data_IF_875451076650
#
_entry.id   IF_875451076650
#
_cell.length_a   1.000
_cell.length_b   1.000
_cell.length_c   1.000
_cell.angle_alpha   90.00
_cell.angle_beta   90.00
_cell.angle_gamma   90.00
#
_symmetry.space_group_name_H-M   'P 1'
#
loop_
_entity.id
_entity.type
_entity.pdbx_description
1 polymer ?
#
# COMPACT_ATOMS: atom_id res chain seq x y z
N UNK A 1 12.44 8.46 8.84
CA UNK A 1 11.29 7.75 8.67
C UNK A 1 10.77 7.07 7.66
N UNK A 2 10.70 6.00 7.70
CA UNK A 2 10.02 5.78 6.11
C UNK A 2 8.43 5.51 6.27
N UNK A 3 7.80 6.30 4.76
CA UNK A 3 6.64 5.89 4.80
C UNK A 3 6.35 4.57 4.32
N UNK A 4 4.68 4.70 4.19
CA UNK A 4 4.16 2.86 4.14
C UNK A 4 3.44 3.39 2.48
N UNK A 5 3.02 2.26 2.04
CA UNK A 5 2.41 1.97 0.50
C UNK A 5 1.44 1.12 0.97
N UNK A 6 0.51 1.87 -0.26
CA UNK A 6 -1.02 1.27 -0.35
C UNK A 6 -0.69 0.44 -2.20
N UNK A 7 -1.30 -0.51 -2.56
CA UNK A 7 -1.54 -1.33 -3.70
C UNK A 7 -2.72 -1.48 -4.26
N UNK A 8 -2.90 -0.66 -4.64
CA UNK A 8 -4.58 -0.87 -5.73
C UNK A 8 -4.39 -1.17 -7.03
N UNK A 9 -5.83 -2.30 -7.44
CA UNK A 9 -5.90 -2.02 -8.69
C UNK A 9 -6.34 -0.49 -9.52
N UNK A 10 -6.33 -0.40 -10.73
CA UNK A 10 -6.58 0.59 -11.13
C UNK A 10 -7.66 1.06 -10.91
N UNK A 11 -9.12 0.45 -11.07
CA UNK A 11 -10.50 1.09 -10.18
C UNK A 11 -10.27 1.10 -9.54
N UNK A 12 -9.82 0.36 -8.20
CA UNK A 12 -10.06 1.02 -7.03
C UNK A 12 -9.46 1.96 -7.16
N UNK A 13 -8.24 2.90 -7.44
CA UNK A 13 -7.37 4.15 -7.62
C UNK A 13 -8.92 4.85 -8.27
N UNK A 14 -9.18 4.57 -9.44
CA UNK A 14 -10.42 5.49 -10.10
C UNK A 14 -11.37 6.00 -9.29
N UNK A 15 -11.85 4.63 -8.00
CA UNK A 15 -12.83 4.47 -7.65
C UNK A 15 -12.37 5.71 -6.48
N UNK A 16 -11.26 5.96 -5.71
CA UNK A 16 -10.47 6.54 -4.62
C UNK A 16 -10.73 7.92 -5.31
N UNK A 17 -10.65 8.20 -6.26
CA UNK A 17 -10.43 9.83 -6.86
C UNK A 17 -11.74 10.23 -6.90
N UNK A 18 -13.03 9.56 -6.67
CA UNK A 18 -14.34 9.77 -6.52
C UNK A 18 -14.42 10.21 -5.90
N UNK A 19 -13.86 9.50 -4.68
CA UNK A 19 -14.78 9.55 -3.24
C UNK A 19 -13.82 10.15 -1.89
N UNK A 20 -12.67 10.69 -3.03
CA UNK A 20 -11.26 11.31 -2.16
C UNK A 20 -11.05 10.47 -1.09
N UNK A 21 -11.57 9.36 -0.86
CA UNK A 21 -10.17 8.41 0.15
C UNK A 21 -10.28 6.90 -0.31
N UNK A 22 -9.23 6.02 0.33
CA UNK A 22 -9.25 4.78 -0.50
C UNK A 22 -9.34 4.06 0.55
N UNK A 23 -10.39 3.04 0.34
CA UNK A 23 -10.88 1.86 0.45
C UNK A 23 -11.20 0.95 -0.42
N UNK A 24 -10.16 0.04 -0.01
CA UNK A 24 -10.79 -1.18 -0.75
C UNK A 24 -11.95 -2.15 -0.41
N UNK A 25 -12.13 -3.53 -0.98
CA UNK A 25 -13.31 -4.18 -0.82
C UNK A 25 -12.76 -5.14 0.38
N UNK A 26 -11.42 -5.62 0.62
CA UNK A 26 -11.41 -5.77 1.48
C UNK A 26 -10.68 -5.61 2.73
N UNK A 27 -10.23 -4.03 2.34
CA UNK A 27 -9.95 -2.86 3.53
C UNK A 27 -11.51 -2.85 4.18
N UNK A 28 -12.58 -3.02 3.96
CA UNK A 28 -13.91 -2.57 4.16
C UNK A 28 -14.63 -3.74 5.12
N UNK A 29 -14.57 -4.47 4.38
CA UNK A 29 -14.45 -6.29 5.20
C UNK A 29 -13.96 -6.09 6.22
N UNK A 30 -12.64 -5.75 6.54
CA UNK A 30 -11.79 -6.23 7.67
C UNK A 30 -11.50 -5.01 8.42
N UNK A 31 -12.35 -3.78 8.06
CA UNK A 31 -12.57 -3.07 9.27
C UNK A 31 -11.53 -1.77 9.37
N UNK A 32 -10.29 -1.71 8.52
CA UNK A 32 -9.26 -0.92 8.27
C UNK A 32 -8.90 -1.16 6.42
N UNK A 33 -7.85 0.00 7.22
CA UNK A 33 -7.02 0.02 5.65
C UNK A 33 -5.76 -0.80 5.91
N UNK A 34 -5.38 -1.88 4.64
CA UNK A 34 -4.17 -2.78 4.79
C UNK A 34 -3.02 -1.98 3.83
N UNK A 35 -1.91 -2.00 4.13
CA UNK A 35 -1.03 -0.87 4.12
C UNK A 35 0.36 -1.86 4.09
N UNK A 36 1.43 -1.34 3.35
CA UNK A 36 2.76 -2.25 3.62
C UNK A 36 3.88 -1.37 3.79
N UNK A 37 4.69 -2.23 4.47
CA UNK A 37 6.22 -1.34 4.54
C UNK A 37 6.79 -1.07 3.54
N UNK A 38 8.15 -0.77 2.97
CA UNK A 38 8.93 -1.02 1.95
C UNK A 38 9.58 -2.56 1.92
N UNK A 39 9.65 -2.96 2.67
CA UNK A 39 10.01 -4.42 2.83
C UNK A 39 9.46 -5.48 2.80
N UNK A 40 7.81 -5.02 2.58
CA UNK A 40 6.84 -5.94 2.60
C UNK A 40 5.94 -5.96 1.20
N UNK A 41 6.83 -5.02 0.51
CA UNK A 41 5.99 -4.68 -0.49
C UNK A 41 6.00 -5.97 -1.96
N UNK A 42 7.25 -6.05 -2.04
CA UNK A 42 7.50 -7.26 -3.14
C UNK A 42 6.62 -8.34 -2.55
N UNK A 43 6.20 -8.59 -1.69
CA UNK A 43 5.64 -9.85 -1.34
C UNK A 43 4.33 -9.22 -1.46
N UNK A 44 4.03 -7.87 -1.17
CA UNK A 44 2.62 -7.87 -1.51
C UNK A 44 2.19 -7.66 -2.83
N UNK A 45 3.09 -7.09 -3.59
CA UNK A 45 2.95 -7.01 -4.78
C UNK A 45 2.62 -8.24 -5.82
N UNK A 46 3.10 -9.43 -5.14
CA UNK A 46 3.48 -10.71 -5.74
C UNK A 46 1.80 -11.46 -5.65
N UNK A 47 1.31 -11.30 -4.39
CA UNK A 47 0.07 -11.19 -4.60
C UNK A 47 -1.25 -11.15 -5.23
N UNK A 48 -0.84 -9.81 -5.25
CA UNK A 48 -1.68 -8.65 -6.36
C UNK A 48 -1.48 -9.35 -7.73
N UNK A 49 -0.21 -9.59 -8.22
CA UNK A 49 -0.18 -9.71 -9.47
C UNK A 49 -0.61 -11.48 -10.02
N UNK A 50 -0.79 -12.36 -9.02
CA UNK A 50 -1.48 -12.96 -9.67
C UNK A 50 -3.16 -13.18 -10.23
N UNK A 51 -3.23 -11.92 -9.83
CA UNK A 51 -4.71 -11.31 -10.70
C UNK A 51 -5.09 -10.49 -11.35
N UNK A 52 -4.15 -9.61 -11.75
CA UNK A 52 -3.81 -8.40 -11.93
C UNK A 52 -2.80 -8.19 -12.96
N UNK A 53 -2.71 -7.12 -14.28
CA UNK A 53 -1.69 -7.23 -15.09
C UNK A 53 -1.17 -6.01 -15.06
N UNK A 54 -1.96 -5.15 -14.01
CA UNK A 54 -1.31 -3.61 -14.32
C UNK A 54 -1.95 -3.08 -12.41
N UNK A 55 -1.31 -2.69 -11.85
CA UNK A 55 -1.49 -2.53 -10.39
C UNK A 55 -1.23 -0.71 -10.28
N UNK A 56 -1.56 0.00 -9.25
CA UNK A 56 -1.25 1.30 -8.91
C UNK A 56 -0.42 1.52 -7.52
N UNK A 57 0.76 1.63 -7.10
CA UNK A 57 1.35 1.43 -5.96
C UNK A 57 1.58 3.05 -5.56
N UNK A 58 1.36 3.39 -4.60
CA UNK A 58 1.20 4.96 -3.63
C UNK A 58 2.13 4.53 -2.59
N UNK A 59 2.46 5.57 -2.04
CA UNK A 59 3.00 5.85 -0.94
C UNK A 59 2.73 7.31 -0.23
N UNK A 60 2.47 6.77 1.11
CA UNK A 60 1.49 7.10 1.93
C UNK A 60 2.62 8.12 2.50
N UNK A 61 2.27 9.31 2.64
CA UNK A 61 2.91 10.36 3.82
C UNK A 61 2.56 10.10 5.51
N UNK A 62 3.00 9.31 5.99
CA UNK A 62 2.55 8.82 7.38
C UNK A 62 2.88 10.21 7.62
N UNK A 63 3.43 11.21 8.46
CA UNK A 63 3.43 12.14 8.80
C UNK A 63 2.55 12.73 9.20
N UNK A 64 1.59 12.76 7.77
CA UNK A 64 -0.28 13.15 7.37
C UNK A 64 -0.75 12.50 7.69
N UNK A 65 -0.81 11.39 8.56
CA UNK A 65 -1.79 10.80 9.40
C UNK A 65 -2.55 11.22 10.46
N UNK A 66 -3.08 11.45 10.81
CA UNK A 66 -4.32 12.38 11.78
C UNK A 66 -4.43 10.84 12.87
N UNK A 67 -4.66 9.44 12.69
CA UNK A 67 -4.22 8.18 13.29
C UNK A 67 -3.28 7.62 13.15
N UNK A 68 -2.62 6.95 14.58
CA UNK A 68 -1.81 6.19 14.33
C UNK A 68 -1.72 4.91 13.84
N UNK A 69 -0.97 4.44 12.91
CA UNK A 69 -1.06 2.81 13.26
C UNK A 69 -0.64 1.82 13.45
N UNK A 70 -1.44 0.70 13.64
CA UNK A 70 -1.14 -0.45 14.50
C UNK A 70 -0.65 -1.52 13.46
N UNK A 71 0.53 -2.17 14.27
CA UNK A 71 0.99 -2.78 13.28
C UNK A 71 0.68 -4.25 13.48
N UNK A 72 0.27 -5.24 12.72
CA UNK A 72 -0.34 -6.50 13.31
C UNK A 72 -0.37 -7.32 12.60
N UNK A 73 0.00 -8.77 12.77
CA UNK A 73 0.28 -9.94 12.20
C UNK A 73 -1.10 -9.85 11.14
N UNK A 74 -0.48 -10.37 9.80
CA UNK A 74 -1.38 -10.15 8.70
C UNK A 74 -2.01 -11.60 8.54
N UNK A 75 -3.07 -12.42 8.40
CA UNK A 75 -3.90 -13.61 8.09
C UNK A 75 -2.80 -14.59 7.02
N UNK A 76 -2.86 -15.89 7.26
CA UNK A 76 -2.84 -16.78 6.17
C UNK A 76 -1.08 -16.44 6.37
N UNK A 77 -0.75 -17.33 5.14
CA UNK A 77 1.25 -17.09 4.77
C UNK A 77 1.76 -15.58 5.10
N UNK A 78 1.40 -14.84 4.99
CA UNK A 78 2.26 -13.44 4.86
C UNK A 78 2.69 -13.76 6.91
N UNK A 79 4.14 -13.62 6.40
CA UNK A 79 5.13 -13.29 7.84
C UNK A 79 5.02 -12.02 8.28
N UNK A 80 5.52 -11.77 9.59
CA UNK A 80 5.40 -10.61 10.05
C UNK A 80 3.91 -9.65 10.60
N UNK A 81 4.17 -8.52 10.46
CA UNK A 81 2.96 -7.66 11.12
C UNK A 81 3.36 -6.37 10.08
N UNK A 82 2.41 -5.78 9.45
CA UNK A 82 1.77 -4.82 8.95
C UNK A 82 1.15 -3.70 9.38
N UNK A 83 1.72 -2.86 8.60
CA UNK A 83 0.39 -1.59 9.26
C UNK A 83 -0.68 -1.60 8.50
N UNK A 84 -2.01 -1.34 9.70
CA UNK A 84 -2.60 -0.92 9.70
C UNK A 84 -3.58 0.44 10.20
N UNK A 85 -4.46 0.96 9.31
CA UNK A 85 -4.93 2.34 9.73
C UNK A 85 -6.78 1.61 10.15
N UNK A 86 -6.99 2.08 11.28
CA UNK A 86 -8.16 1.92 11.76
C UNK A 86 -9.15 3.50 11.58
N UNK A 87 -8.68 4.20 10.27
CA UNK A 87 -9.10 5.18 9.95
C UNK A 87 -9.69 5.07 8.40
N UNK A 88 -10.19 6.29 7.84
CA UNK A 88 -10.17 6.66 6.21
C UNK A 88 -8.98 7.29 5.96
N UNK A 89 -8.71 6.79 4.78
CA UNK A 89 -7.39 7.18 4.18
C UNK A 89 -7.13 7.97 2.95
N UNK A 90 -7.40 9.44 3.49
CA UNK A 90 -7.41 10.55 2.48
C UNK A 90 -6.94 10.35 0.78
N UNK A 91 -6.95 10.49 0.04
CA UNK A 91 -6.10 11.04 -0.79
C UNK A 91 -5.07 11.70 -0.94
N UNK A 92 -5.09 12.88 -0.26
CA UNK A 92 -4.44 13.81 0.11
C UNK A 92 -3.06 13.44 0.92
N UNK A 93 -2.86 12.60 1.25
CA UNK A 93 -1.82 11.51 2.16
C UNK A 93 -1.16 11.19 1.31
N UNK A 94 -1.68 10.66 -0.55
CA UNK A 94 -0.59 10.11 -1.07
C UNK A 94 0.62 11.23 -1.66
N UNK A 95 2.00 10.46 -1.56
CA UNK A 95 2.80 11.68 -1.42
C UNK A 95 3.55 11.65 -3.09
N UNK A 96 3.65 9.95 -3.60
CA UNK A 96 3.60 9.20 -4.58
C UNK A 96 3.12 8.20 -5.27
N UNK A 97 3.00 8.29 -6.81
CA UNK A 97 2.20 7.13 -7.36
C UNK A 97 2.78 6.67 -8.37
N UNK A 98 2.99 5.07 -8.81
CA UNK A 98 3.67 4.56 -9.83
C UNK A 98 2.58 3.88 -10.51
N UNK A 99 2.51 3.55 -11.96
CA UNK A 99 1.92 2.62 -12.56
C UNK A 99 2.82 1.43 -12.85
N UNK A 100 2.52 0.30 -12.46
CA UNK A 100 3.08 -0.79 -12.30
C UNK A 100 3.10 -1.90 -13.39
N UNK A 101 3.28 -2.83 -14.15
CA UNK A 101 2.38 -3.55 -15.05
C UNK A 101 3.20 -4.81 -15.13
N UNK A 102 2.82 -6.50 -14.98
CA UNK A 102 3.41 -7.44 -14.79
C UNK A 102 4.77 -7.36 -15.64
N UNK A 103 4.45 -7.11 -17.46
CA UNK A 103 5.75 -7.16 -18.21
C UNK A 103 6.64 -6.27 -17.09
N UNK A 104 7.26 -5.15 -17.11
CA UNK A 104 7.71 -4.11 -16.68
C UNK A 104 7.66 -4.07 -14.85
N UNK A 105 7.45 -5.05 -14.09
CA UNK A 105 7.50 -5.54 -12.77
C UNK A 105 8.52 -5.02 -12.34
N UNK A 106 8.95 -4.12 -11.48
CA UNK A 106 9.98 -3.75 -10.52
C UNK A 106 9.96 -2.97 -9.51
N UNK A 107 10.04 -3.09 -8.26
CA UNK A 107 10.10 -1.80 -7.28
C UNK A 107 10.99 -0.80 -8.02
N UNK A 108 10.16 0.27 -7.58
CA UNK A 108 11.02 1.65 -8.35
C UNK A 108 12.61 1.90 -7.58
N UNK A 109 13.43 2.09 -7.41
CA UNK A 109 14.46 2.17 -7.02
C UNK A 109 14.69 3.28 -5.80
N UNK A 110 14.08 4.26 -5.67
CA UNK A 110 13.71 5.35 -4.68
C UNK A 110 13.38 4.47 -3.25
N UNK A 111 12.45 3.35 -3.52
CA UNK A 111 11.90 1.92 -2.75
C UNK A 111 12.94 1.19 -1.88
N UNK A 112 13.66 0.91 -3.06
CA UNK A 112 14.97 0.08 -2.84
C UNK A 112 15.47 1.06 -1.86
N UNK A 113 16.33 2.09 -2.24
CA UNK A 113 16.95 2.65 -1.41
C UNK A 113 16.55 2.79 0.05
N UNK A 114 14.90 2.81 0.48
CA UNK A 114 14.60 2.70 1.49
C UNK A 114 14.71 1.15 2.43
N UNK A 115 14.83 0.58 1.41
CA UNK A 115 15.30 -1.41 2.07
C UNK A 115 16.52 -0.88 2.66
N UNK A 116 17.23 -0.63 1.73
CA UNK A 116 19.18 -0.84 2.16
C UNK A 116 19.05 0.04 3.28
N UNK A 117 18.52 1.30 3.35
CA UNK A 117 19.43 2.14 4.43
C UNK A 117 18.34 2.29 5.73
N UNK A 118 17.13 2.23 5.81
CA UNK A 118 16.25 1.52 7.35
C UNK A 118 15.97 0.21 7.77
N UNK A 119 17.27 -0.61 7.18
CA UNK A 119 16.55 -1.48 7.76
C UNK A 119 18.06 -2.76 7.47
#
# INVERSE_FOLDING_TARGET
MFDVYKVLTINEWKNALNLGYIETILDKEDGFVHLSTSKQLALTLNLYFEQEDSLILLQINKEKLETQLVYEAAGGNRAGEFPHLYDKLSTEVVSKKWDITRSGFRIPDEILHQIEKGT
#
